data_IF_172926736062
#
_entry.id   IF_172926736062
#
_cell.length_a   1.000
_cell.length_b   1.000
_cell.length_c   1.000
_cell.angle_alpha   90.00
_cell.angle_beta   90.00
_cell.angle_gamma   90.00
#
_symmetry.space_group_name_H-M   'P 1'
#
loop_
_entity.id
_entity.type
_entity.pdbx_description
1 polymer ?
#
# COMPACT_ATOMS: atom_id res chain seq x y z
N UNK A 1 -35.13 -37.60 10.96
CA UNK A 1 -35.87 -36.91 9.75
C UNK A 1 -35.69 -35.31 9.89
N UNK A 2 -34.57 -34.90 9.73
CA UNK A 2 -34.67 -33.07 9.30
C UNK A 2 -34.44 -32.91 7.98
N UNK A 3 -35.87 -32.32 7.35
CA UNK A 3 -35.44 -31.81 6.27
C UNK A 3 -34.86 -30.93 5.55
N UNK A 4 -33.98 -31.06 5.01
CA UNK A 4 -32.76 -30.04 4.41
C UNK A 4 -33.90 -29.30 3.38
N UNK A 5 -34.51 -28.03 3.57
CA UNK A 5 -34.33 -27.25 2.57
C UNK A 5 -33.60 -26.53 1.66
N UNK A 6 -32.61 -27.51 1.30
CA UNK A 6 -31.13 -26.97 0.66
C UNK A 6 -31.69 -26.53 -1.55
N UNK A 7 -32.53 -26.01 -1.73
CA UNK A 7 -32.83 -26.14 -3.09
C UNK A 7 -31.25 -25.39 -3.86
N UNK A 8 -30.01 -26.98 -4.35
CA UNK A 8 -29.18 -26.64 -4.75
C UNK A 8 -29.32 -26.42 -6.14
N UNK A 9 -29.25 -24.84 -6.24
CA UNK A 9 -29.19 -24.16 -7.54
C UNK A 9 -27.66 -24.98 -8.43
N UNK A 10 -28.62 -25.88 -9.29
CA UNK A 10 -26.99 -26.36 -10.28
C UNK A 10 -26.67 -25.55 -11.26
N UNK A 11 -25.52 -24.25 -10.71
CA UNK A 11 -25.78 -23.60 -12.06
C UNK A 11 -24.55 -24.30 -12.66
N UNK A 12 -24.39 -23.64 -13.89
CA UNK A 12 -23.63 -23.52 -14.96
C UNK A 12 -22.43 -22.91 -15.17
N UNK A 13 -20.99 -23.27 -15.72
CA UNK A 13 -19.74 -22.55 -15.73
C UNK A 13 -20.45 -21.17 -16.29
N UNK A 14 -21.15 -21.16 -17.13
CA UNK A 14 -21.54 -20.12 -17.90
C UNK A 14 -22.50 -18.93 -17.03
N UNK A 15 -23.55 -19.95 -16.21
CA UNK A 15 -24.35 -19.12 -15.17
C UNK A 15 -23.64 -18.67 -14.06
N UNK A 16 -22.47 -19.53 -13.94
CA UNK A 16 -21.70 -18.79 -12.14
C UNK A 16 -20.79 -17.78 -12.58
N UNK A 17 -20.33 -17.78 -13.81
CA UNK A 17 -19.37 -16.58 -13.88
C UNK A 17 -19.83 -15.57 -15.09
N UNK A 18 -21.05 -14.89 -15.39
CA UNK A 18 -22.05 -14.73 -15.79
C UNK A 18 -21.52 -14.54 -17.03
N UNK A 19 -21.13 -15.35 -17.68
CA UNK A 19 -20.31 -15.27 -18.94
C UNK A 19 -20.95 -14.22 -20.50
N UNK A 20 -22.56 -14.56 -20.65
CA UNK A 20 -23.38 -13.87 -21.34
C UNK A 20 -23.46 -12.62 -20.60
N UNK A 21 -23.02 -11.80 -19.99
CA UNK A 21 -22.46 -10.65 -19.95
C UNK A 21 -21.31 -9.95 -19.83
N UNK A 22 -20.86 -10.80 -19.47
CA UNK A 22 -19.56 -10.36 -19.07
C UNK A 22 -18.83 -10.28 -20.90
N UNK A 23 -18.92 -10.93 -21.67
CA UNK A 23 -18.40 -11.42 -22.90
C UNK A 23 -19.36 -10.75 -24.08
N UNK A 24 -20.47 -9.61 -23.87
CA UNK A 24 -20.54 -8.74 -24.14
C UNK A 24 -20.00 -7.31 -24.39
N UNK A 25 -19.20 -7.46 -23.72
CA UNK A 25 -18.69 -5.49 -22.98
C UNK A 25 -17.65 -5.03 -23.60
N UNK A 26 -17.16 -5.94 -24.57
CA UNK A 26 -16.51 -5.80 -25.55
C UNK A 26 -16.28 -5.11 -26.76
N UNK A 27 -17.73 -5.00 -26.91
CA UNK A 27 -18.32 -3.65 -28.10
C UNK A 27 -18.31 -4.36 -29.41
N UNK A 28 -18.44 -5.43 -29.88
CA UNK A 28 -19.03 -6.34 -31.11
C UNK A 28 -19.63 -5.18 -31.88
N UNK A 29 -20.61 -4.51 -31.51
CA UNK A 29 -21.42 -4.15 -32.39
C UNK A 29 -20.98 -2.17 -32.54
N UNK A 30 -19.36 -1.93 -32.39
CA UNK A 30 -18.58 -0.72 -31.93
C UNK A 30 -18.02 -0.59 -33.63
N UNK A 31 -17.99 -1.87 -34.54
CA UNK A 31 -16.48 -1.92 -35.34
C UNK A 31 -15.38 -1.44 -35.15
N UNK A 32 -15.00 -2.23 -34.29
CA UNK A 32 -13.95 -2.09 -33.49
C UNK A 32 -12.84 -3.25 -33.93
N UNK A 33 -11.90 -2.28 -34.14
CA UNK A 33 -10.57 -3.14 -34.86
C UNK A 33 -9.74 -4.12 -33.91
N UNK A 34 -8.92 -5.21 -34.66
CA UNK A 34 -8.10 -5.91 -33.16
C UNK A 34 -7.61 -5.30 -32.38
N UNK A 35 -6.36 -4.86 -32.83
CA UNK A 35 -6.00 -3.83 -31.33
C UNK A 35 -6.78 -2.98 -30.86
N UNK A 36 -7.72 -2.79 -31.09
CA UNK A 36 -8.93 -1.63 -30.04
C UNK A 36 -9.23 -2.82 -29.32
N UNK A 37 -9.68 -3.66 -30.07
CA UNK A 37 -10.08 -5.06 -28.93
C UNK A 37 -9.16 -5.49 -27.53
N UNK A 38 -7.77 -5.64 -27.98
CA UNK A 38 -6.72 -6.20 -27.30
C UNK A 38 -6.47 -4.89 -26.19
N UNK A 39 -6.37 -3.64 -26.46
CA UNK A 39 -7.04 -2.51 -25.54
C UNK A 39 -7.69 -2.56 -25.10
N UNK A 40 -8.69 -2.64 -25.13
CA UNK A 40 -10.43 -3.07 -24.44
C UNK A 40 -10.05 -4.19 -23.19
N UNK A 41 -10.18 -5.46 -24.11
CA UNK A 41 -9.76 -6.50 -23.42
C UNK A 41 -8.86 -6.53 -21.78
N UNK A 42 -7.70 -5.96 -22.48
CA UNK A 42 -6.45 -5.40 -21.29
C UNK A 42 -6.68 -4.42 -20.06
N UNK A 43 -7.68 -3.68 -20.29
CA UNK A 43 -7.98 -2.65 -19.23
C UNK A 43 -9.42 -3.23 -18.50
N UNK A 44 -10.55 -3.90 -19.42
CA UNK A 44 -11.38 -4.79 -18.64
C UNK A 44 -10.80 -5.59 -17.14
N UNK A 45 -9.82 -6.37 -17.80
CA UNK A 45 -9.19 -7.38 -17.00
C UNK A 45 -8.60 -6.42 -15.56
N UNK A 46 -7.95 -5.41 -15.82
CA UNK A 46 -7.43 -4.77 -15.03
C UNK A 46 -8.41 -3.88 -14.03
N UNK A 47 -9.92 -3.61 -14.49
CA UNK A 47 -11.24 -3.38 -13.78
C UNK A 47 -11.42 -4.71 -12.87
N UNK A 48 -11.28 -6.09 -13.34
CA UNK A 48 -11.61 -6.88 -12.91
C UNK A 48 -10.48 -7.39 -11.53
N UNK A 49 -9.42 -7.10 -11.90
CA UNK A 49 -8.31 -7.06 -10.63
C UNK A 49 -8.37 -5.67 -9.85
N UNK A 50 -8.64 -4.78 -10.12
CA UNK A 50 -9.20 -3.79 -8.93
C UNK A 50 -10.14 -3.72 -7.73
N UNK A 51 -11.75 -4.70 -8.52
CA UNK A 51 -12.63 -5.03 -7.90
C UNK A 51 -12.34 -6.19 -6.74
N UNK A 52 -11.38 -6.80 -7.21
CA UNK A 52 -10.99 -8.22 -6.51
C UNK A 52 -9.71 -7.20 -5.23
N UNK A 53 -8.88 -6.53 -5.60
CA UNK A 53 -7.61 -5.93 -4.76
C UNK A 53 -9.09 -5.08 -3.58
N UNK A 54 -10.32 -4.16 -4.33
CA UNK A 54 -10.54 -3.25 -3.11
C UNK A 54 -11.29 -4.22 -1.88
N UNK A 55 -11.98 -5.55 -2.58
CA UNK A 55 -11.99 -7.01 -1.63
C UNK A 55 -11.19 -6.98 -0.53
N UNK A 56 -10.03 -7.16 -1.11
CA UNK A 56 -9.76 -8.01 -0.13
C UNK A 56 -8.80 -6.82 0.79
N UNK A 57 -8.18 -5.69 -0.08
CA UNK A 57 -7.88 -4.82 1.27
C UNK A 57 -8.94 -4.01 2.32
N UNK A 58 -10.22 -4.10 1.80
CA UNK A 58 -11.56 -3.43 2.52
C UNK A 58 -11.69 -4.69 4.29
N UNK A 59 -11.22 -6.43 3.79
CA UNK A 59 -11.37 -7.11 4.36
C UNK A 59 -10.68 -7.05 5.80
N UNK A 60 -8.79 -6.46 4.82
CA UNK A 60 -7.45 -6.02 6.16
C UNK A 60 -8.12 -5.37 6.79
N UNK A 61 -8.54 -3.70 6.42
CA UNK A 61 -9.00 -2.86 6.80
C UNK A 61 -9.99 -2.89 8.15
N UNK A 62 -10.75 -3.50 7.59
CA UNK A 62 -11.78 -4.33 8.93
C UNK A 62 -11.66 -5.04 9.89
N UNK A 63 -10.46 -6.05 9.65
CA UNK A 63 -9.58 -6.83 10.77
C UNK A 63 -9.29 -6.04 11.68
N UNK A 64 -8.30 -5.12 10.85
CA UNK A 64 -7.14 -4.14 11.55
C UNK A 64 -7.96 -2.93 12.30
N UNK A 65 -8.85 -2.82 12.03
CA UNK A 65 -9.87 -1.54 12.54
C UNK A 65 -10.73 -2.27 13.51
N UNK A 66 -10.75 -3.57 14.34
CA UNK A 66 -11.53 -3.67 15.47
C UNK A 66 -10.47 -3.27 16.51
N UNK A 67 -11.62 -3.25 17.31
CA UNK A 67 -11.16 -2.66 19.08
C UNK A 67 -9.99 -3.54 19.99
N UNK A 68 -9.89 -4.94 19.56
CA UNK A 68 -9.55 -5.93 19.81
C UNK A 68 -9.33 -6.91 18.52
N UNK A 69 -7.89 -7.12 18.05
CA UNK A 69 -7.74 -7.99 17.11
C UNK A 69 -7.68 -9.53 17.39
N UNK A 70 -8.68 -10.55 17.28
CA UNK A 70 -7.79 -12.19 17.73
C UNK A 70 -6.61 -12.24 16.85
N UNK A 71 -5.60 -12.61 17.47
CA UNK A 71 -4.58 -13.56 16.66
C UNK A 71 -4.49 -14.04 16.12
N UNK A 72 -5.65 -14.83 15.84
CA UNK A 72 -5.83 -15.84 14.59
C UNK A 72 -6.67 -14.90 13.55
N UNK A 73 -6.89 -14.01 13.54
CA UNK A 73 -7.34 -12.85 12.40
C UNK A 73 -6.28 -12.00 11.59
N UNK A 74 -5.11 -12.33 12.13
CA UNK A 74 -3.71 -11.65 11.63
C UNK A 74 -3.29 -12.27 10.55
N UNK A 75 -2.95 -13.79 10.36
CA UNK A 75 -2.86 -14.35 9.20
C UNK A 75 -3.60 -14.23 8.23
N UNK A 76 -5.36 -13.69 8.63
CA UNK A 76 -5.85 -13.82 7.34
C UNK A 76 -5.88 -12.60 6.94
N UNK A 77 -5.59 -11.47 7.35
CA UNK A 77 -5.26 -10.26 6.89
C UNK A 77 -4.02 -10.26 6.11
N UNK A 78 -2.96 -10.97 6.48
CA UNK A 78 -1.32 -11.17 5.90
C UNK A 78 -2.21 -12.40 4.46
N UNK A 79 -2.78 -13.42 4.82
CA UNK A 79 -3.45 -14.08 3.49
C UNK A 79 -3.47 -12.89 2.31
N UNK A 80 -4.81 -11.74 2.50
CA UNK A 80 -5.81 -11.06 1.45
C UNK A 80 -4.43 -10.17 1.51
N UNK A 81 -3.57 -9.44 1.93
CA UNK A 81 -2.05 -8.18 1.38
C UNK A 81 -1.67 -9.31 0.84
N UNK A 82 -0.97 -10.80 0.64
CA UNK A 82 -0.16 -11.85 -0.02
C UNK A 82 -1.13 -11.86 -1.42
N UNK A 83 -2.15 -12.13 -1.81
CA UNK A 83 -2.87 -12.07 -2.75
C UNK A 83 -3.25 -11.15 -3.54
N UNK A 84 -3.26 -9.59 -2.94
CA UNK A 84 -3.16 -8.76 -3.62
C UNK A 84 -1.93 -8.55 -4.10
N UNK A 85 -0.72 -8.45 -3.17
CA UNK A 85 0.94 -8.15 -3.89
C UNK A 85 0.84 -9.34 -5.00
N UNK A 86 0.39 -10.76 -5.25
CA UNK A 86 0.18 -11.39 -6.51
C UNK A 86 -0.33 -10.69 -7.32
N UNK A 87 -1.77 -9.98 -7.52
CA UNK A 87 -2.43 -9.86 -8.04
C UNK A 87 -1.48 -8.23 -8.91
N UNK A 88 -0.70 -7.50 -8.23
CA UNK A 88 0.05 -6.56 -8.69
C UNK A 88 0.96 -6.77 -9.42
N UNK A 89 1.88 -8.14 -9.05
CA UNK A 89 2.81 -8.83 -10.22
C UNK A 89 2.19 -9.13 -11.27
N UNK A 90 0.97 -9.93 -11.05
CA UNK A 90 0.36 -10.35 -12.26
C UNK A 90 -0.27 -9.08 -13.35
N UNK A 91 -0.88 -7.83 -12.89
CA UNK A 91 -0.71 -6.66 -13.52
C UNK A 91 0.30 -6.06 -14.06
N UNK A 92 1.42 -6.06 -12.97
CA UNK A 92 2.65 -5.67 -13.64
C UNK A 92 2.94 -6.40 -15.26
N UNK A 93 3.16 -7.94 -15.01
CA UNK A 93 3.27 -7.98 -16.17
C UNK A 93 1.84 -8.86 -17.11
N UNK A 94 0.94 -7.78 -16.88
CA UNK A 94 -0.38 -7.78 -17.92
C UNK A 94 0.22 -6.82 -18.85
N UNK A 95 1.41 -5.81 -18.51
CA UNK A 95 1.60 -4.41 -19.58
C UNK A 95 2.35 -5.19 -20.33
N UNK A 96 2.97 -6.58 -20.46
CA UNK A 96 3.96 -7.03 -21.83
C UNK A 96 2.97 -7.41 -22.67
N UNK A 97 1.13 -7.74 -22.35
CA UNK A 97 0.49 -8.18 -22.94
C UNK A 97 0.57 -7.20 -24.30
N UNK A 98 -0.36 -6.02 -23.28
CA UNK A 98 -0.37 -4.11 -24.18
C UNK A 98 0.91 -3.82 -24.67
N UNK A 99 2.28 -4.37 -24.80
CA UNK A 99 3.22 -3.67 -25.19
C UNK A 99 3.48 -4.99 -26.70
N UNK A 100 2.83 -5.88 -27.21
CA UNK A 100 2.31 -6.42 -28.25
C UNK A 100 1.33 -5.34 -29.34
N UNK A 101 0.84 -4.37 -28.42
CA UNK A 101 0.16 -3.36 -29.34
C UNK A 101 1.47 -2.38 -30.14
N UNK A 102 1.47 -2.52 -31.74
CA UNK A 102 2.26 -1.59 -32.23
C UNK A 102 1.76 0.09 -32.15
N UNK A 103 3.10 1.17 -31.83
CA UNK A 103 2.88 2.73 -31.95
C UNK A 103 1.58 3.03 -32.71
N UNK A 104 2.01 2.24 -34.28
CA UNK A 104 1.00 2.87 -35.52
C UNK A 104 -0.65 2.20 -35.62
N UNK A 105 -0.72 1.10 -34.78
CA UNK A 105 -1.45 0.26 -34.21
C UNK A 105 -2.63 1.19 -33.36
N UNK A 106 -1.63 1.53 -32.29
CA UNK A 106 -2.55 2.08 -31.14
C UNK A 106 -3.11 3.78 -31.63
N UNK A 107 -2.34 4.10 -33.01
CA UNK A 107 -2.79 5.35 -33.46
C UNK A 107 -4.07 5.18 -34.03
N UNK A 108 -4.41 4.21 -34.97
CA UNK A 108 -5.14 4.15 -35.80
C UNK A 108 -6.85 3.93 -34.83
N UNK A 109 -6.78 3.75 -33.63
CA UNK A 109 -8.02 3.75 -32.85
C UNK A 109 -8.24 5.26 -31.94
N UNK A 110 -6.60 5.61 -31.61
CA UNK A 110 -6.71 6.37 -30.31
C UNK A 110 -7.29 7.87 -30.24
N UNK A 111 -8.22 9.02 -32.31
CA UNK A 111 -9.07 9.27 -31.62
C UNK A 111 -10.28 9.20 -31.21
N UNK A 112 -10.51 7.91 -31.51
CA UNK A 112 -12.03 7.42 -31.11
C UNK A 112 -11.82 7.38 -29.35
N UNK A 113 -10.79 6.99 -28.49
CA UNK A 113 -11.02 7.60 -27.41
C UNK A 113 -11.60 8.56 -26.66
N UNK A 114 -11.37 9.99 -27.35
CA UNK A 114 -11.77 11.35 -27.06
C UNK A 114 -11.14 11.46 -26.24
N UNK A 115 -11.89 12.06 -24.85
CA UNK A 115 -10.76 12.62 -23.63
C UNK A 115 -11.22 11.54 -22.56
N UNK A 116 -11.12 10.09 -22.56
CA UNK A 116 -11.00 9.21 -22.07
C UNK A 116 -10.02 8.74 -21.53
N UNK A 117 -9.68 8.54 -20.58
CA UNK A 117 -8.05 8.27 -19.70
C UNK A 117 -8.58 7.56 -18.52
N UNK A 118 -7.24 6.89 -18.15
CA UNK A 118 -7.27 6.38 -16.51
C UNK A 118 -7.34 7.33 -15.43
N UNK A 119 -7.12 8.26 -15.96
CA UNK A 119 -7.56 9.40 -14.81
C UNK A 119 -9.44 9.12 -14.00
N UNK A 120 -10.58 8.30 -15.25
CA UNK A 120 -11.27 8.57 -15.00
C UNK A 120 -11.64 7.14 -14.33
N UNK A 121 -10.68 6.35 -14.02
CA UNK A 121 -10.70 4.47 -13.11
C UNK A 121 -10.91 4.80 -12.16
N UNK A 122 -12.50 5.02 -11.37
CA UNK A 122 -12.72 4.89 -10.23
C UNK A 122 -12.27 4.27 -9.30
N UNK A 123 -12.33 2.88 -9.52
CA UNK A 123 -11.89 2.10 -8.72
C UNK A 123 -10.08 1.83 -8.40
N UNK A 124 -9.69 2.34 -9.55
CA UNK A 124 -7.89 2.96 -9.21
C UNK A 124 -8.46 4.50 -7.85
N UNK A 125 -8.69 5.13 -7.70
CA UNK A 125 -8.94 5.82 -7.13
C UNK A 125 -9.10 5.12 -5.62
N UNK A 126 -10.41 4.43 -5.79
CA UNK A 126 -11.02 4.27 -4.42
C UNK A 126 -9.67 2.87 -3.99
N UNK A 127 -9.08 2.61 -4.00
CA UNK A 127 -8.08 1.56 -3.54
C UNK A 127 -7.04 2.35 -3.02
N UNK A 128 -7.03 3.23 -4.06
CA UNK A 128 -5.80 4.97 -3.17
C UNK A 128 -6.40 5.50 -1.99
N UNK A 129 -7.11 5.42 -2.27
CA UNK A 129 -8.07 6.49 -0.90
C UNK A 129 -8.27 5.40 0.31
N UNK A 130 -8.76 3.53 -0.28
CA UNK A 130 -8.97 2.68 1.09
C UNK A 130 -7.62 2.80 1.42
N UNK A 131 -6.25 2.34 0.62
CA UNK A 131 -4.69 2.68 1.21
C UNK A 131 -4.12 3.68 2.20
N UNK A 132 -4.90 4.88 1.86
CA UNK A 132 -4.54 6.07 2.43
C UNK A 132 -3.60 7.03 1.53
N UNK A 133 -3.70 7.25 0.65
CA UNK A 133 -2.79 8.22 -0.14
C UNK A 133 -3.56 9.67 -0.43
N UNK A 134 -2.84 10.39 0.53
CA UNK A 134 -3.52 12.04 0.76
C UNK A 134 -3.22 12.46 -0.36
N UNK A 135 -4.39 13.77 -0.46
CA UNK A 135 -3.75 15.02 -1.73
C UNK A 135 -2.58 15.36 -1.74
N UNK A 136 -2.35 15.67 -0.88
CA UNK A 136 -0.83 16.00 -0.63
C UNK A 136 0.34 15.63 -0.84
N UNK A 137 -0.08 14.22 -0.88
CA UNK A 137 0.98 13.11 -1.54
C UNK A 137 0.84 12.76 -2.76
N UNK A 138 -0.08 13.43 -3.59
CA UNK A 138 -0.24 13.08 -4.92
C UNK A 138 0.63 14.45 -5.82
N UNK A 139 0.77 14.00 -6.93
CA UNK A 139 1.11 14.98 -7.60
C UNK A 139 0.76 16.20 -7.66
N UNK A 140 1.50 17.41 -7.20
CA UNK A 140 0.64 18.37 -7.14
C UNK A 140 -0.54 18.97 -6.79
N UNK A 141 -0.75 18.09 -5.73
CA UNK A 141 -1.83 18.15 -5.07
C UNK A 141 -3.24 18.05 -5.25
N UNK A 142 -3.15 16.80 -6.23
CA UNK A 142 -4.80 16.63 -6.92
C UNK A 142 -5.44 16.04 -6.14
N UNK A 143 -6.99 16.96 -6.32
CA UNK A 143 -7.97 16.49 -5.41
C UNK A 143 -8.39 14.91 -6.08
N UNK A 144 -8.13 13.71 -5.33
CA UNK A 144 -8.14 12.67 -6.18
C UNK A 144 -9.80 12.16 -6.54
N UNK A 145 -10.66 12.91 -6.04
CA UNK A 145 -12.52 12.86 -6.73
C UNK A 145 -13.12 13.95 -7.31
N UNK A 146 -12.25 15.24 -7.50
CA UNK A 146 -12.54 15.73 -8.41
C UNK A 146 -12.80 15.87 -9.83
N UNK A 147 -12.35 14.90 -10.58
CA UNK A 147 -12.91 14.61 -11.86
C UNK A 147 -14.18 14.22 -11.62
N UNK A 148 -14.63 13.06 -10.73
CA UNK A 148 -15.83 11.93 -10.44
C UNK A 148 -16.80 13.21 -10.21
N UNK A 149 -16.94 14.42 -9.20
CA UNK A 149 -17.62 15.12 -9.06
C UNK A 149 -18.27 15.79 -10.26
N UNK A 150 -17.32 16.15 -11.22
CA UNK A 150 -17.52 16.79 -12.52
C UNK A 150 -18.62 15.93 -13.54
N UNK A 151 -18.00 14.44 -13.29
CA UNK A 151 -19.04 13.49 -13.98
C UNK A 151 -20.24 13.32 -13.22
N UNK A 152 -20.51 13.11 -12.12
CA UNK A 152 -21.34 12.99 -11.54
C UNK A 152 -22.51 13.21 -12.32
N UNK A 153 -22.03 14.51 -12.96
CA UNK A 153 -23.63 15.44 -13.65
C UNK A 153 -24.30 14.80 -14.95
N UNK A 154 -23.42 13.85 -15.06
CA UNK A 154 -23.57 13.43 -16.66
C UNK A 154 -24.81 11.91 -16.89
N UNK A 155 -24.65 11.55 -15.54
CA UNK A 155 -25.45 10.36 -15.20
C UNK A 155 -25.90 9.83 -13.65
N UNK A 156 -27.39 8.86 -13.38
CA UNK A 156 -27.01 8.39 -12.19
C UNK A 156 -25.93 7.46 -11.87
N UNK A 157 -25.26 6.63 -12.61
CA UNK A 157 -23.92 5.90 -12.20
C UNK A 157 -23.09 6.45 -12.42
N UNK A 158 -22.86 7.71 -13.05
CA UNK A 158 -21.67 8.66 -12.15
C UNK A 158 -22.05 9.12 -10.86
N UNK A 159 -23.04 9.39 -10.62
CA UNK A 159 -23.37 9.95 -9.44
C UNK A 159 -23.14 9.01 -8.45
N UNK A 160 -23.64 7.85 -8.41
CA UNK A 160 -23.18 6.59 -7.38
C UNK A 160 -21.85 6.34 -7.22
N UNK A 161 -21.08 6.50 -8.71
CA UNK A 161 -19.87 6.37 -8.35
C UNK A 161 -19.23 7.31 -7.46
N UNK A 162 -19.55 8.60 -7.31
CA UNK A 162 -18.88 9.58 -6.84
C UNK A 162 -19.68 9.33 -5.34
N UNK A 163 -20.57 9.06 -4.85
CA UNK A 163 -21.23 8.67 -3.83
C UNK A 163 -20.64 7.49 -2.96
N UNK A 164 -20.47 6.72 -3.97
CA UNK A 164 -18.82 5.50 -3.25
C UNK A 164 -17.94 6.02 -3.02
N UNK A 165 -17.09 6.87 -3.95
CA UNK A 165 -15.68 7.41 -3.38
C UNK A 165 -16.16 8.49 -2.19
N UNK A 166 -17.12 8.98 -2.30
CA UNK A 166 -17.18 10.11 -0.91
C UNK A 166 -17.44 9.22 0.62
N UNK A 167 -17.81 8.50 -0.01
CA UNK A 167 -18.02 7.23 1.56
C UNK A 167 -16.48 6.85 1.54
N UNK A 168 -15.89 6.17 0.92
CA UNK A 168 -14.87 6.04 1.34
C UNK A 168 -14.03 7.21 1.37
N UNK A 169 -13.57 7.71 0.99
CA UNK A 169 -12.84 9.00 1.75
C UNK A 169 -13.43 9.51 3.16
N UNK A 170 -14.66 9.05 3.36
CA UNK A 170 -15.07 9.35 4.87
C UNK A 170 -14.40 7.96 6.14
N UNK A 171 -14.33 7.06 5.30
CA UNK A 171 -13.82 6.11 6.13
C UNK A 171 -12.47 5.76 6.61
N UNK A 172 -12.54 4.84 7.61
CA UNK A 172 -10.78 5.12 8.54
C UNK A 172 -10.03 4.21 7.03
N UNK A 173 -8.79 5.01 6.93
CA UNK A 173 -8.07 4.38 6.04
C UNK A 173 -7.34 2.76 6.42
N UNK A 174 -6.85 1.93 5.24
CA UNK A 174 -5.83 1.18 5.75
C UNK A 174 -4.59 1.13 6.08
N UNK A 175 -3.89 2.03 6.04
CA UNK A 175 -2.82 3.05 6.72
C UNK A 175 -3.10 3.38 8.23
N UNK A 176 -4.03 4.14 8.46
CA UNK A 176 -4.68 4.57 9.54
C UNK A 176 -5.14 2.85 10.76
N UNK A 177 -5.69 2.06 9.87
CA UNK A 177 -5.83 1.33 10.66
C UNK A 177 -4.84 0.55 10.95
N UNK A 178 -3.47 0.17 10.21
CA UNK A 178 -2.79 -0.13 10.63
C UNK A 178 -2.05 0.29 11.39
N UNK A 179 -1.74 1.32 11.37
CA UNK A 179 -0.65 2.29 12.43
C UNK A 179 -1.77 2.28 14.25
N UNK A 180 -2.92 2.40 13.93
CA UNK A 180 -3.45 2.08 15.05
C UNK A 180 -3.18 0.71 15.96
N UNK A 181 -3.12 -0.42 15.20
CA UNK A 181 -3.45 -1.54 15.29
C UNK A 181 -1.97 -1.92 15.77
N UNK A 182 -0.59 -1.34 15.27
CA UNK A 182 0.50 -1.28 15.66
C UNK A 182 1.09 -0.39 16.89
N UNK A 183 0.09 0.76 17.48
CA UNK A 183 0.28 1.28 18.53
C UNK A 183 0.02 0.34 19.97
N UNK A 184 -1.06 -0.58 19.57
CA UNK A 184 -1.30 -1.19 20.33
C UNK A 184 -0.25 -2.65 21.08
N UNK A 185 0.63 -3.03 20.19
CA UNK A 185 1.92 -3.47 20.40
C UNK A 185 2.51 -3.48 21.99
N UNK A 186 2.54 -4.59 22.69
CA UNK A 186 2.92 -3.97 23.67
C UNK A 186 4.47 -4.11 23.85
N UNK A 187 5.04 -2.85 24.42
CA UNK A 187 6.32 -2.86 23.72
C UNK A 187 7.02 -2.52 25.26
N UNK A 188 8.03 -3.46 25.08
CA UNK A 188 8.86 -4.33 26.60
C UNK A 188 7.79 -4.71 27.27
N UNK A 189 7.40 -5.23 27.32
CA UNK A 189 5.79 -5.89 28.33
C UNK A 189 4.68 -4.56 28.33
N UNK A 190 4.99 -3.57 28.24
CA UNK A 190 3.84 -2.63 28.59
C UNK A 190 2.66 -2.46 27.58
N UNK A 191 1.57 -2.57 28.00
CA UNK A 191 0.50 -2.56 27.07
C UNK A 191 0.13 -0.81 27.10
N UNK A 192 -0.62 -0.26 25.68
CA UNK A 192 -1.59 1.05 25.90
C UNK A 192 -2.00 1.00 26.62
N UNK A 193 -1.94 2.27 27.72
CA UNK A 193 -2.97 2.74 29.09
C UNK A 193 -2.38 2.09 30.03
N UNK A 194 -1.19 0.75 30.27
CA UNK A 194 -0.84 0.57 31.52
C UNK A 194 -0.24 1.85 32.39
N UNK A 195 0.19 1.35 34.10
CA UNK A 195 0.49 2.17 35.02
C UNK A 195 1.58 1.98 34.17
N UNK A 196 2.46 3.49 34.25
CA UNK A 196 3.74 3.62 33.62
C UNK A 196 4.24 3.35 31.84
N UNK A 197 3.43 2.77 31.29
CA UNK A 197 3.04 2.67 30.36
C UNK A 197 4.41 3.73 29.47
N UNK A 198 4.10 4.78 29.78
CA UNK A 198 4.85 6.24 28.81
C UNK A 198 6.19 6.23 29.29
N UNK A 199 6.41 5.71 30.56
CA UNK A 199 7.76 6.06 31.20
C UNK A 199 8.29 4.48 30.66
N UNK A 200 7.75 3.39 30.28
CA UNK A 200 8.68 2.11 29.32
C UNK A 200 8.71 2.77 28.15
N UNK A 201 7.59 3.27 27.74
CA UNK A 201 7.89 3.28 26.11
C UNK A 201 9.15 4.75 25.51
N UNK A 202 9.27 5.62 27.11
CA UNK A 202 10.41 6.72 26.94
C UNK A 202 11.50 5.60 26.56
N UNK A 203 11.95 5.38 27.74
CA UNK A 203 12.96 4.15 28.14
C UNK A 203 13.56 3.74 27.07
N UNK A 204 12.71 3.24 26.64
CA UNK A 204 12.89 2.55 25.30
C UNK A 204 13.18 3.27 24.00
N UNK A 205 12.70 4.10 24.19
CA UNK A 205 13.07 5.31 22.68
C UNK A 205 14.49 5.64 23.22
N UNK A 206 14.21 6.23 24.18
CA UNK A 206 15.88 6.97 24.65
C UNK A 206 17.19 5.67 24.64
N UNK A 207 16.55 5.06 24.97
CA UNK A 207 17.39 4.02 24.93
C UNK A 207 18.33 3.04 23.25
N UNK A 208 17.02 3.06 22.43
CA UNK A 208 17.14 3.05 20.94
C UNK A 208 18.01 3.92 20.76
N UNK A 209 18.14 5.09 20.99
CA UNK A 209 18.47 6.70 20.26
C UNK A 209 19.86 6.49 20.71
N UNK A 210 20.22 6.44 21.95
CA UNK A 210 21.39 6.35 22.62
C UNK A 210 22.27 5.01 21.48
N UNK A 211 21.91 4.37 21.15
CA UNK A 211 22.40 3.17 20.78
C UNK A 211 22.84 3.41 19.09
N UNK A 212 21.31 3.95 18.30
CA UNK A 212 21.69 4.67 17.25
C UNK A 212 22.69 5.81 16.91
N UNK A 213 23.10 6.71 17.64
CA UNK A 213 23.68 7.64 17.65
C UNK A 213 25.84 6.58 18.01
N UNK A 214 25.38 6.03 18.91
CA UNK A 214 26.51 5.20 18.87
C UNK A 214 27.08 4.68 17.74
N UNK A 215 25.82 3.48 17.10
CA UNK A 215 26.81 2.75 15.92
C UNK A 215 27.13 3.95 14.88
N UNK A 216 25.84 5.24 15.27
CA UNK A 216 26.86 5.76 13.60
C UNK A 216 28.15 6.75 14.25
N UNK A 217 28.43 7.00 15.16
CA UNK A 217 29.83 7.17 15.76
C UNK A 217 30.73 6.47 15.25
N UNK A 218 30.35 5.46 15.68
CA UNK A 218 31.70 4.08 15.47
C UNK A 218 31.40 4.45 13.76
N UNK A 219 30.60 3.79 12.96
CA UNK A 219 30.61 4.22 11.31
C UNK A 219 31.04 5.32 10.73
N UNK A 220 31.10 6.40 11.78
CA UNK A 220 31.85 7.85 11.24
C UNK A 220 33.40 7.74 11.55
N UNK A 221 33.76 7.12 12.50
CA UNK A 221 35.05 7.02 12.60
C UNK A 221 35.89 5.82 11.93
N UNK A 222 35.26 5.03 11.34
CA UNK A 222 35.39 4.03 10.48
C UNK A 222 35.66 5.20 9.01
N UNK A 223 34.61 5.95 8.69
CA UNK A 223 34.95 6.85 7.14
C UNK A 223 35.93 7.91 7.66
N UNK A 224 36.25 8.87 8.77
CA UNK A 224 36.93 9.73 8.88
C UNK A 224 38.74 9.79 8.00
N UNK A 225 38.73 8.03 7.97
CA UNK A 225 40.28 7.73 7.41
C UNK A 225 39.87 7.93 5.79
N UNK A 226 38.91 8.13 5.18
CA UNK A 226 38.96 7.79 3.60
C UNK A 226 37.87 8.98 3.18
N UNK A 227 37.63 10.23 3.86
CA UNK A 227 37.02 10.94 3.21
C UNK A 227 36.95 12.59 4.18
N UNK A 228 36.40 13.67 3.31
CA UNK A 228 36.15 15.47 3.93
C UNK A 228 35.43 14.94 5.22
N UNK A 229 36.08 15.24 6.30
CA UNK A 229 35.38 14.58 7.42
C UNK A 229 34.23 15.55 7.74
N UNK A 230 33.88 16.97 7.21
CA UNK A 230 32.64 17.34 7.65
C UNK A 230 31.43 17.17 7.19
N UNK A 231 31.41 16.49 5.57
CA UNK A 231 30.10 16.74 5.22
C UNK A 231 29.33 15.05 5.79
N UNK A 232 30.70 14.23 5.91
CA UNK A 232 30.11 12.74 6.36
C UNK A 232 29.54 13.59 7.60
N UNK A 233 30.17 14.03 9.13
CA UNK A 233 29.82 14.25 10.27
C UNK A 233 28.04 15.22 9.89
N UNK A 234 28.02 15.80 9.70
CA UNK A 234 26.91 16.39 8.94
C UNK A 234 26.25 15.23 8.96
N UNK A 235 25.90 14.69 7.78
CA UNK A 235 24.88 13.45 7.25
C UNK A 235 24.61 12.45 8.73
N UNK A 236 25.41 12.17 9.33
CA UNK A 236 25.07 11.34 10.79
C UNK A 236 24.47 12.31 11.87
N UNK A 237 24.47 13.75 11.40
CA UNK A 237 24.14 14.51 12.62
C UNK A 237 22.32 14.57 12.07
N UNK A 238 22.15 14.87 10.86
CA UNK A 238 21.34 14.52 10.39
C UNK A 238 20.24 13.80 10.76
N UNK A 239 20.74 12.26 10.31
CA UNK A 239 20.27 10.90 10.42
C UNK A 239 19.77 11.29 12.29
N UNK A 240 20.61 11.13 13.23
CA UNK A 240 20.28 11.34 14.16
C UNK A 240 19.24 12.19 14.61
N UNK A 241 18.65 13.46 13.96
CA UNK A 241 18.14 14.54 14.22
C UNK A 241 17.11 13.94 13.64
N UNK A 242 16.90 12.80 12.05
CA UNK A 242 15.67 12.64 11.57
C UNK A 242 15.29 11.54 12.51
N UNK A 243 15.83 10.35 13.04
CA UNK A 243 15.40 9.26 14.01
C UNK A 243 14.72 9.91 15.50
N UNK A 244 15.26 11.15 15.81
CA UNK A 244 14.53 11.80 17.05
C UNK A 244 13.27 12.18 16.36
N UNK A 245 12.97 13.17 15.46
CA UNK A 245 11.83 13.65 14.63
C UNK A 245 10.91 12.24 14.44
N UNK A 246 11.41 11.32 13.55
CA UNK A 246 10.44 10.20 13.45
C UNK A 246 9.52 9.38 15.08
N UNK A 247 10.57 9.32 16.07
CA UNK A 247 10.24 8.43 17.05
C UNK A 247 9.29 9.50 17.84
N UNK A 248 10.16 11.17 18.02
CA UNK A 248 9.52 12.24 18.97
C UNK A 248 8.46 13.43 17.75
N UNK A 249 7.86 13.17 17.00
CA UNK A 249 7.25 14.38 16.00
C UNK A 249 6.79 15.74 16.95
N UNK A 250 7.57 16.75 17.22
CA UNK A 250 6.91 17.79 18.07
C UNK A 250 7.41 17.56 19.36
N UNK A 251 8.68 16.58 19.96
CA UNK A 251 8.56 16.60 20.72
C UNK A 251 8.00 15.41 21.76
N UNK A 252 7.50 15.25 20.97
CA UNK A 252 6.17 14.16 21.26
C UNK A 252 6.15 12.53 21.12
N UNK A 253 6.23 11.84 22.01
CA UNK A 253 6.06 10.02 21.87
C UNK A 253 5.41 10.26 20.93
N UNK A 254 5.52 9.58 19.50
CA UNK A 254 4.71 8.82 18.43
C UNK A 254 4.75 7.25 19.17
N UNK A 255 3.64 6.67 20.09
CA UNK A 255 3.70 5.23 20.29
C UNK A 255 3.68 4.24 19.54
N UNK A 256 2.85 4.63 17.70
CA UNK A 256 2.73 3.59 17.12
C UNK A 256 3.99 3.40 16.69
N UNK A 257 4.65 4.45 16.18
CA UNK A 257 6.46 4.52 15.41
C UNK A 257 7.15 3.91 16.34
N UNK A 258 7.17 3.77 17.80
CA UNK A 258 7.40 3.14 18.80
C UNK A 258 7.71 1.25 18.52
N UNK A 259 5.99 1.26 18.20
CA UNK A 259 5.52 -0.20 18.02
C UNK A 259 6.19 -1.05 16.90
N UNK A 260 5.84 0.26 16.17
CA UNK A 260 6.63 -0.50 14.57
C UNK A 260 8.48 -0.91 14.81
N UNK A 261 9.49 0.36 15.30
CA UNK A 261 10.30 -0.23 15.87
C UNK A 261 10.16 -1.46 16.72
N UNK A 262 9.74 -1.62 17.54
CA UNK A 262 9.87 -2.58 18.51
C UNK A 262 9.64 -4.47 17.68
N UNK A 263 8.57 -3.78 16.75
CA UNK A 263 8.29 -5.02 16.20
C UNK A 263 9.49 -5.00 15.12
N UNK A 264 10.03 -4.30 14.37
CA UNK A 264 11.16 -4.13 13.65
C UNK A 264 12.67 -4.73 14.44
N UNK A 265 12.67 -4.08 15.17
CA UNK A 265 13.95 -4.71 16.08
C UNK A 265 13.74 -6.15 16.91
N UNK A 266 13.25 -6.40 17.23
CA UNK A 266 12.91 -7.88 17.93
C UNK A 266 12.30 -8.80 17.08
N UNK A 267 12.15 -9.01 15.95
CA UNK A 267 11.53 -9.89 14.99
C UNK A 267 12.05 -11.43 15.30
N UNK A 268 13.10 -11.66 16.01
CA UNK A 268 13.12 -12.80 16.38
C UNK A 268 12.01 -13.48 17.97
N UNK A 269 11.35 -12.58 18.21
CA UNK A 269 10.13 -13.07 19.27
C UNK A 269 9.30 -13.69 18.65
N UNK A 270 8.86 -14.80 19.46
CA UNK A 270 7.64 -16.08 19.16
C UNK A 270 6.30 -14.85 18.96
N UNK A 271 6.19 -13.92 20.00
CA UNK A 271 4.55 -13.44 19.54
C UNK A 271 4.95 -11.88 18.41
N UNK A 272 6.12 -11.73 18.09
CA UNK A 272 5.90 -10.74 17.04
C UNK A 272 5.67 -11.26 15.60
N UNK A 273 6.06 -12.73 15.46
CA UNK A 273 6.14 -13.49 14.56
C UNK A 273 4.58 -13.74 13.16
N UNK A 274 3.63 -12.93 13.71
CA UNK A 274 2.60 -12.61 12.66
C UNK A 274 2.97 -11.04 12.97
N UNK A 275 2.88 -10.55 13.29
CA UNK A 275 3.13 -8.81 13.39
C UNK A 275 4.46 -8.45 12.47
N UNK A 276 5.36 -9.20 12.35
CA UNK A 276 6.57 -8.80 11.36
C UNK A 276 5.88 -9.37 9.60
N UNK A 277 4.98 -10.33 10.06
CA UNK A 277 4.64 -11.25 8.52
C UNK A 277 3.78 -10.07 8.26
N UNK A 278 2.42 -9.57 8.73
CA UNK A 278 1.94 -8.32 8.53
C UNK A 278 2.36 -7.09 7.85
N UNK A 279 3.67 -6.64 8.68
CA UNK A 279 4.38 -5.54 8.10
C UNK A 279 5.17 -6.08 7.30
N UNK A 280 5.62 -7.02 6.80
CA UNK A 280 6.23 -7.36 5.69
C UNK A 280 5.61 -7.70 3.84
N UNK A 281 4.69 -7.88 4.58
CA UNK A 281 3.28 -7.97 3.74
C UNK A 281 2.93 -6.35 2.77
N UNK A 282 3.05 -5.45 3.63
CA UNK A 282 2.39 -3.90 3.39
C UNK A 282 3.15 -3.64 2.69
N UNK A 283 4.70 -3.66 3.23
CA UNK A 283 5.97 -3.57 2.54
C UNK A 283 5.98 -3.97 0.72
N UNK A 284 6.00 -5.35 0.94
CA UNK A 284 5.33 -5.89 -0.33
C UNK A 284 4.71 -5.27 -1.29
N UNK A 285 3.48 -5.16 -0.68
CA UNK A 285 2.28 -4.83 -1.34
C UNK A 285 2.88 -3.34 -2.01
N UNK A 286 3.38 -2.19 -1.48
CA UNK A 286 3.64 -1.26 -1.65
C UNK A 286 4.51 -0.86 -3.02
N UNK A 287 5.52 -2.16 -2.81
CA UNK A 287 6.44 -1.88 -3.81
C UNK A 287 6.51 -2.42 -4.65
N UNK A 288 4.98 -3.95 -5.03
CA UNK A 288 4.57 -4.43 -6.14
C UNK A 288 3.96 -3.18 -7.03
N UNK A 289 2.63 -2.07 -5.76
CA UNK A 289 2.21 -1.70 -6.98
C UNK A 289 3.00 -0.51 -7.43
N UNK A 290 3.98 -0.06 -6.90
CA UNK A 290 5.23 1.17 -6.88
C UNK A 290 6.07 0.56 -8.54
N UNK A 291 6.24 -0.96 -8.86
CA UNK A 291 6.90 -1.82 -9.96
C UNK A 291 5.47 -1.34 -11.29
N UNK A 292 4.48 -1.73 -10.73
CA UNK A 292 2.85 -1.50 -11.65
C UNK A 292 3.06 -0.25 -12.17
N UNK A 293 2.96 0.77 -11.31
CA UNK A 293 3.33 2.11 -11.67
C UNK A 293 4.14 2.61 -12.97
N UNK A 294 5.51 1.98 -12.73
CA UNK A 294 6.60 2.01 -13.39
C UNK A 294 6.71 1.19 -14.53
N UNK A 295 6.11 0.07 -14.65
CA UNK A 295 5.59 -0.49 -16.03
C UNK A 295 4.66 -0.17 -17.04
N UNK A 296 3.70 0.61 -16.13
CA UNK A 296 2.96 1.47 -17.03
C UNK A 296 3.39 2.40 -17.50
N UNK A 297 4.41 3.19 -16.85
CA UNK A 297 4.83 4.66 -17.48
C UNK A 297 5.55 4.24 -18.48
N UNK A 298 6.64 2.66 -18.29
CA UNK A 298 7.38 2.20 -19.58
C UNK A 298 6.76 1.88 -20.67
N UNK A 299 5.74 1.23 -21.08
CA UNK A 299 4.58 1.11 -21.48
C UNK A 299 4.10 1.97 -22.27
N UNK A 300 3.23 2.92 -21.70
CA UNK A 300 2.85 4.33 -22.00
C UNK A 300 4.37 5.27 -22.66
N UNK A 301 5.53 5.07 -22.21
CA UNK A 301 6.56 5.87 -23.63
C UNK A 301 7.12 4.46 -24.67
N UNK A 302 6.78 3.38 -24.70
CA UNK A 302 6.67 2.63 -25.77
C UNK A 302 5.65 3.10 -26.93
N UNK A 303 4.30 3.06 -26.69
CA UNK A 303 3.76 3.38 -27.15
C UNK A 303 3.13 4.88 -27.99
N UNK A 304 3.35 5.69 -27.09
CA UNK A 304 2.84 7.44 -27.27
C UNK A 304 4.25 7.75 -26.99
N UNK A 305 5.56 7.78 -26.98
CA UNK A 305 6.22 8.29 -26.37
C UNK A 305 5.97 9.61 -26.01
N UNK A 306 6.72 10.96 -25.91
CA UNK A 306 6.37 11.82 -24.53
C UNK A 306 5.64 12.57 -25.30
N UNK A 307 4.18 11.97 -25.74
CA UNK A 307 3.16 12.77 -26.39
C UNK A 307 2.64 13.24 -25.16
N UNK A 308 1.76 14.26 -24.98
CA UNK A 308 0.79 14.61 -24.02
C UNK A 308 -0.74 13.22 -24.06
N UNK A 309 -0.69 12.70 -22.73
CA UNK A 309 -1.31 11.89 -22.83
C UNK A 309 -3.30 12.45 -22.85
N UNK A 310 -4.09 11.58 -23.14
CA UNK A 310 -5.59 12.15 -23.81
C UNK A 310 -6.67 13.01 -22.22
N UNK A 311 -5.50 12.72 -21.01
CA UNK A 311 -5.99 12.97 -20.03
C UNK A 311 -5.22 14.50 -19.74
N UNK A 312 -4.70 14.78 -20.63
CA UNK A 312 -3.99 16.08 -20.45
C UNK A 312 -3.15 16.42 -19.76
N UNK A 313 -2.24 15.27 -18.86
CA UNK A 313 -1.30 15.51 -19.03
C UNK A 313 -0.06 15.65 -19.15
N UNK A 314 1.21 15.69 -18.60
CA UNK A 314 2.72 15.60 -19.56
C UNK A 314 3.08 14.02 -19.62
N UNK A 315 2.13 13.50 -19.41
CA UNK A 315 2.53 11.68 -20.26
C UNK A 315 3.07 11.25 -19.71
N UNK A 316 4.37 10.60 -20.00
CA UNK A 316 5.12 10.15 -19.17
C UNK A 316 5.63 10.22 -17.89
N UNK A 317 6.17 11.64 -17.89
CA UNK A 317 7.06 12.76 -16.74
C UNK A 317 5.49 12.46 -15.87
N UNK A 318 4.40 12.49 -15.91
CA UNK A 318 3.53 12.65 -14.57
C UNK A 318 3.46 11.01 -13.92
N UNK A 319 3.57 10.06 -15.37
CA UNK A 319 2.97 8.62 -14.54
C UNK A 319 4.69 8.23 -13.48
N UNK A 320 5.54 8.58 -14.47
CA UNK A 320 6.80 8.32 -13.69
C UNK A 320 6.50 9.02 -12.00
N UNK A 321 6.01 10.01 -12.28
CA UNK A 321 6.32 10.93 -10.65
C UNK A 321 5.12 10.07 -9.64
N UNK A 322 4.07 9.52 -10.20
CA UNK A 322 3.25 8.48 -9.62
C UNK A 322 3.90 7.15 -9.31
N UNK A 323 4.66 6.21 -9.43
CA UNK A 323 5.37 5.89 -9.28
C UNK A 323 6.74 5.87 -7.89
N UNK A 324 6.70 6.71 -7.31
CA UNK A 324 7.50 7.78 -6.08
C UNK A 324 6.39 7.66 -5.49
N UNK A 325 5.10 7.59 -5.39
CA UNK A 325 4.19 7.31 -3.82
C UNK A 325 4.48 6.37 -3.01
N UNK A 326 4.34 6.70 -1.85
CA UNK A 326 4.71 6.08 -0.51
C UNK A 326 3.29 6.91 0.34
N UNK A 327 2.69 5.56 0.64
CA UNK A 327 1.39 6.00 1.68
C UNK A 327 2.03 5.10 2.75
N UNK A 328 2.50 4.11 2.93
CA UNK A 328 2.95 3.18 3.96
C UNK A 328 4.45 3.54 4.85
N UNK A 329 4.52 5.21 4.48
CA UNK A 329 5.71 6.11 4.85
C UNK A 329 6.68 5.61 6.08
N UNK A 330 6.18 5.30 7.44
CA UNK A 330 6.36 4.95 8.60
C UNK A 330 7.45 3.23 8.19
N UNK A 331 6.71 2.62 7.20
CA UNK A 331 7.25 1.12 7.33
C UNK A 331 8.53 1.54 6.40
N UNK A 332 9.17 2.33 6.01
CA UNK A 332 9.95 2.32 5.36
C UNK A 332 11.25 3.37 6.25
N UNK A 333 10.40 4.43 6.43
CA UNK A 333 11.04 5.40 7.47
C UNK A 333 12.15 4.31 8.53
N UNK A 334 11.29 3.87 9.28
CA UNK A 334 11.77 2.80 10.47
C UNK A 334 12.96 1.74 10.12
N UNK A 335 13.18 1.71 9.09
CA UNK A 335 13.97 0.70 8.08
C UNK A 335 15.51 1.79 8.59
N UNK A 336 15.27 3.04 8.46
CA UNK A 336 16.54 3.86 8.32
C UNK A 336 17.22 4.21 9.81
N UNK A 337 16.31 3.53 10.55
CA UNK A 337 16.84 4.08 12.43
C UNK A 337 17.32 2.67 13.05
N UNK A 338 17.20 1.50 12.08
CA UNK A 338 17.41 -0.07 13.20
C UNK A 338 18.82 0.06 13.50
N UNK A 339 18.74 -0.33 14.64
CA UNK A 339 20.35 -0.61 15.18
C UNK A 339 21.03 -2.74 14.90
N UNK A 340 22.27 -2.58 14.49
CA UNK A 340 22.78 -3.84 14.99
C UNK A 340 22.08 -4.43 16.31
N UNK A 341 21.30 -6.13 15.78
CA UNK A 341 20.84 -6.45 17.44
C UNK A 341 21.76 -6.73 18.66
N UNK A 342 23.22 -6.71 18.54
CA UNK A 342 23.94 -6.55 20.03
C UNK A 342 23.75 -5.07 20.53
N UNK A 343 23.35 -3.71 19.95
CA UNK A 343 23.21 -2.84 20.70
C UNK A 343 21.44 -2.51 20.61
N UNK A 344 20.56 -2.86 20.63
CA UNK A 344 19.27 -3.06 20.89
C UNK A 344 19.33 -2.69 22.18
N UNK A 345 18.37 -1.92 22.78
CA UNK A 345 18.25 -2.04 24.67
C UNK A 345 17.99 -3.19 24.69
N UNK A 346 18.19 -4.10 26.13
CA UNK A 346 17.89 -4.97 26.87
C UNK A 346 16.11 -5.10 26.61
N UNK A 347 15.54 -6.18 26.33
CA UNK A 347 14.37 -6.55 26.43
C UNK A 347 13.75 -6.94 27.90
N UNK A 348 13.21 -6.39 28.57
CA UNK A 348 12.63 -6.41 29.28
C UNK A 348 10.88 -7.31 29.11
N UNK A 349 10.68 -8.02 30.34
CA UNK A 349 10.05 -8.89 30.88
C UNK A 349 9.80 -9.85 29.42
N UNK A 350 10.84 -10.80 29.06
CA UNK A 350 11.44 -10.99 27.85
C UNK A 350 10.24 -12.85 27.72
N UNK A 351 10.40 -13.36 29.36
CA UNK A 351 9.07 -14.48 29.34
C UNK A 351 7.81 -14.29 28.76
N UNK A 352 7.01 -12.92 28.49
CA UNK A 352 5.55 -12.50 27.66
C UNK A 352 5.85 -13.17 26.28
N UNK A 353 7.20 -12.76 25.74
CA UNK A 353 6.95 -12.68 24.09
C UNK A 353 7.22 -14.18 24.15
N UNK A 354 8.04 -15.27 25.02
CA UNK A 354 8.03 -16.68 24.59
C UNK A 354 6.97 -17.31 24.09
N UNK A 355 7.18 -18.32 24.03
CA UNK A 355 6.10 -19.95 23.56
C UNK A 355 5.30 -20.04 25.07
N UNK A 356 3.81 -20.02 24.96
CA UNK A 356 3.45 -20.16 26.37
C UNK A 356 3.33 -21.96 26.20
N UNK A 357 4.37 -22.58 26.96
CA UNK A 357 4.29 -23.59 27.74
C UNK A 357 2.61 -23.91 28.56
N UNK A 358 2.13 -24.29 27.82
CA UNK A 358 0.76 -24.70 29.42
C UNK A 358 1.36 -26.28 29.97
N UNK A 359 1.84 -26.19 30.85
CA UNK A 359 2.05 -27.44 31.57
C UNK A 359 1.05 -28.36 31.83
#
# INVERSE_FOLDING_TARGET
>A
MGEGNGTSNNWTYGDYLGLHDLLKLQGDDREISSDEMHFIIVHQTFELWFKQVIRELSETREILGLSLVPEEKIPTAVDHLSRTTEIFRLMADQWTVLETLTPQGFLNFRDGLGTASGFESFQMREFEILLGLKSEDRVGGMDPIGTFRKLAKRSTEDAEVLSRLERRLSEQSLYDALMKWVERTPIMGSYLGDEGDQNSVEQFIRSHLEAYKKMNYDSMKLLENTTSSEKIANRFLDAEKSAEIFLLPHGKINRARAGLLFIESYRELPLLTWPRKLIDAFVELEESMAKWRHDHARMVERIIGKRTGTGGTSGVDYLDSTSKYRIFRDLWEVRTILVKPELRPELKNAEFYGYSVDM
#
